data_IF_454085688123
#
_entry.id   IF_454085688123
#
_cell.length_a   1.000
_cell.length_b   1.000
_cell.length_c   1.000
_cell.angle_alpha   90.00
_cell.angle_beta   90.00
_cell.angle_gamma   90.00
#
_symmetry.space_group_name_H-M   'P 1'
#
loop_
_entity.id
_entity.type
_entity.pdbx_description
1 polymer ?
#
# COMPACT_ATOMS: atom_id res chain seq x y z
N UNK A 1 21.20 -14.83 -16.41
CA UNK A 1 20.18 -15.58 -14.73
C UNK A 1 20.93 -15.37 -14.09
N UNK A 2 21.16 -14.26 -13.27
CA UNK A 2 21.62 -14.18 -11.64
C UNK A 2 21.20 -13.99 -10.45
N UNK A 3 21.65 -15.23 -10.42
CA UNK A 3 21.59 -15.92 -9.33
C UNK A 3 22.03 -15.75 -8.16
N UNK A 4 21.27 -14.18 -7.19
CA UNK A 4 22.27 -14.03 -6.33
C UNK A 4 21.93 -15.09 -4.88
N UNK A 5 23.00 -14.82 -4.50
CA UNK A 5 22.86 -16.29 -2.81
C UNK A 5 22.43 -15.18 -2.13
N UNK A 6 21.55 -14.92 -1.49
CA UNK A 6 21.31 -13.88 -0.57
C UNK A 6 21.58 -14.75 1.23
N UNK A 7 22.82 -14.78 1.64
CA UNK A 7 23.39 -14.73 2.73
C UNK A 7 22.16 -14.47 3.98
N UNK A 8 21.47 -15.85 4.41
CA UNK A 8 20.53 -15.88 4.93
C UNK A 8 20.71 -15.30 6.89
N UNK A 9 21.68 -14.06 6.89
CA UNK A 9 21.12 -13.65 7.87
C UNK A 9 20.15 -12.41 7.86
N UNK A 10 19.31 -12.98 9.30
CA UNK A 10 17.79 -12.80 9.18
C UNK A 10 18.41 -11.30 9.86
N UNK A 11 18.59 -10.36 8.93
CA UNK A 11 18.01 -9.23 9.00
C UNK A 11 16.71 -8.48 9.45
N UNK A 12 16.08 -8.03 10.07
CA UNK A 12 14.59 -8.14 10.14
C UNK A 12 14.77 -7.02 9.47
N UNK A 13 13.96 -6.31 7.98
CA UNK A 13 13.82 -5.19 7.18
C UNK A 13 13.12 -4.12 8.32
N UNK A 14 13.95 -2.88 8.63
CA UNK A 14 12.77 -2.46 9.60
C UNK A 14 11.95 -0.97 8.64
N UNK A 15 10.93 -0.97 8.73
CA UNK A 15 9.57 -0.16 7.97
C UNK A 15 9.34 0.72 9.33
N UNK A 16 9.78 2.32 8.67
CA UNK A 16 8.95 2.90 9.11
C UNK A 16 7.61 3.66 8.78
N UNK A 17 7.19 4.12 10.03
CA UNK A 17 5.44 4.65 9.48
C UNK A 17 4.58 4.39 10.49
N UNK A 18 3.17 4.65 10.05
CA UNK A 18 1.75 3.88 10.66
C UNK A 18 0.90 3.37 9.74
N UNK A 19 0.05 2.45 10.27
CA UNK A 19 -1.32 1.78 9.71
C UNK A 19 -2.19 2.90 8.29
N UNK A 20 -2.00 3.77 9.14
CA UNK A 20 -3.38 5.04 8.16
C UNK A 20 -2.35 5.34 7.13
N UNK A 21 -1.11 5.12 6.66
CA UNK A 21 -0.25 5.18 5.14
C UNK A 21 -0.55 4.77 4.34
N UNK A 22 -0.82 4.92 2.98
CA UNK A 22 -1.12 3.75 1.72
C UNK A 22 0.67 3.41 1.31
N UNK A 23 1.45 4.18 1.42
CA UNK A 23 2.84 3.62 1.55
C UNK A 23 3.65 3.21 2.77
N UNK A 24 3.15 2.92 3.63
CA UNK A 24 3.33 1.86 4.82
C UNK A 24 2.63 0.50 4.70
N UNK A 25 1.47 0.84 4.22
CA UNK A 25 0.63 -0.41 4.19
C UNK A 25 1.18 -1.05 2.70
N UNK A 26 1.59 -0.59 1.13
CA UNK A 26 3.17 -1.12 0.25
C UNK A 26 4.11 -1.73 0.76
N UNK A 27 4.67 -1.29 1.51
CA UNK A 27 5.63 -2.12 2.04
C UNK A 27 5.25 -3.47 3.01
N UNK A 28 4.74 -3.28 3.89
CA UNK A 28 3.99 -4.49 5.00
C UNK A 28 3.44 -5.09 3.61
N UNK A 29 2.85 -5.45 3.26
CA UNK A 29 1.94 -6.11 1.67
C UNK A 29 3.26 -6.84 1.06
N UNK A 30 4.18 -6.09 0.29
CA UNK A 30 5.36 -6.55 -0.38
C UNK A 30 5.97 -7.48 0.40
N UNK A 31 6.48 -7.15 2.16
CA UNK A 31 7.18 -8.37 2.75
C UNK A 31 6.63 -9.56 2.54
N UNK A 32 4.95 -9.37 3.19
CA UNK A 32 4.40 -10.50 3.40
C UNK A 32 4.06 -11.72 2.31
N UNK A 33 4.51 -10.62 0.84
CA UNK A 33 4.23 -11.41 -0.37
C UNK A 33 5.20 -12.30 -0.44
N UNK A 34 6.60 -11.46 0.15
CA UNK A 34 7.59 -12.44 -0.36
C UNK A 34 8.30 -13.26 0.90
N UNK A 35 7.41 -13.01 1.76
CA UNK A 35 8.01 -13.92 3.26
C UNK A 35 9.01 -13.45 4.06
N UNK A 36 9.12 -11.69 3.71
CA UNK A 36 10.62 -11.25 4.34
C UNK A 36 10.00 -10.67 5.64
N UNK A 37 11.03 -11.01 7.04
CA UNK A 37 11.02 -10.27 8.16
C UNK A 37 10.71 -9.51 8.32
N UNK A 38 10.27 -8.23 8.92
CA UNK A 38 10.30 -6.92 9.39
C UNK A 38 9.98 -6.43 10.66
N UNK A 39 10.37 -5.62 11.27
CA UNK A 39 10.02 -4.74 12.28
C UNK A 39 9.42 -3.54 11.92
N UNK A 40 7.71 -2.99 12.60
CA UNK A 40 7.47 -1.96 12.40
C UNK A 40 7.95 -0.95 13.17
N UNK A 41 8.56 0.54 13.03
CA UNK A 41 9.27 1.19 13.67
C UNK A 41 8.01 2.34 13.94
N UNK A 42 6.92 2.47 14.75
CA UNK A 42 5.84 3.37 14.53
C UNK A 42 6.11 4.74 14.62
N UNK A 43 5.72 5.72 13.66
CA UNK A 43 6.51 6.98 13.38
C UNK A 43 5.18 7.95 13.91
N UNK A 44 4.90 8.40 14.50
CA UNK A 44 3.97 9.99 14.83
C UNK A 44 4.08 10.95 13.77
N UNK A 45 2.91 11.22 13.49
CA UNK A 45 3.12 12.18 12.25
C UNK A 45 2.54 13.36 12.72
N UNK A 46 1.23 12.81 13.32
CA UNK A 46 0.61 13.75 14.11
C UNK A 46 1.55 14.69 14.79
N UNK A 47 2.16 14.50 15.68
CA UNK A 47 3.32 14.67 16.81
C UNK A 47 4.97 15.63 15.59
N UNK A 48 4.52 15.22 14.44
CA UNK A 48 5.47 15.91 13.17
C UNK A 48 7.10 15.37 13.70
N UNK A 49 6.76 14.18 14.09
CA UNK A 49 8.53 13.00 14.18
C UNK A 49 9.22 13.32 12.79
N UNK A 50 8.46 12.91 11.35
CA UNK A 50 8.67 12.96 9.92
C UNK A 50 8.90 13.74 10.20
N UNK A 51 9.41 15.18 10.55
CA UNK A 51 9.68 16.50 9.85
C UNK A 51 11.26 16.75 10.60
N UNK A 52 11.16 15.80 11.46
CA UNK A 52 12.72 15.68 12.22
C UNK A 52 13.97 15.76 11.51
N UNK A 53 14.93 16.02 11.82
CA UNK A 53 16.07 15.76 10.53
C UNK A 53 16.43 14.09 10.65
N UNK A 54 16.67 13.62 11.00
CA UNK A 54 16.81 12.26 11.58
C UNK A 54 15.68 11.35 10.57
N UNK A 55 14.68 12.38 10.76
CA UNK A 55 13.84 11.20 9.92
C UNK A 55 13.73 11.47 8.11
N UNK A 56 13.60 13.08 7.95
CA UNK A 56 14.20 13.75 6.59
C UNK A 56 15.88 13.23 5.55
N UNK A 57 16.29 12.50 6.32
CA UNK A 57 18.14 12.13 5.49
C UNK A 57 17.20 10.73 5.15
N UNK A 58 16.43 9.97 5.59
CA UNK A 58 15.87 8.26 4.62
C UNK A 58 14.59 8.76 4.13
N UNK A 59 13.89 9.96 4.12
CA UNK A 59 12.45 9.85 3.88
C UNK A 59 12.26 10.06 2.17
N UNK A 60 11.88 9.17 1.25
CA UNK A 60 11.31 9.26 -0.08
C UNK A 60 10.36 9.18 -0.67
N UNK A 61 10.13 10.86 -1.04
CA UNK A 61 8.43 11.40 -1.11
C UNK A 61 7.60 10.79 -2.46
N UNK A 62 6.83 9.94 -2.54
CA UNK A 62 6.25 9.71 -3.78
C UNK A 62 4.86 10.25 -4.44
N UNK A 63 5.32 10.28 -5.51
CA UNK A 63 3.98 11.22 -6.14
C UNK A 63 2.99 10.24 -6.87
N UNK A 64 1.87 10.55 -7.12
CA UNK A 64 0.97 9.55 -7.92
C UNK A 64 0.76 10.37 -9.42
N UNK A 65 1.09 9.28 -10.38
CA UNK A 65 1.05 9.64 -11.68
C UNK A 65 -0.41 9.23 -12.12
N UNK A 66 -1.49 9.93 -12.67
CA UNK A 66 -2.18 10.50 -13.29
C UNK A 66 -3.14 9.16 -14.47
N UNK A 67 -1.88 8.85 -15.39
CA UNK A 67 -1.93 8.00 -16.18
C UNK A 67 -1.62 6.41 -15.93
N UNK A 68 -1.83 6.30 -14.72
CA UNK A 68 -1.66 5.17 -14.41
C UNK A 68 -2.99 4.53 -14.06
N UNK A 69 -3.97 4.94 -14.27
CA UNK A 69 -5.27 4.79 -14.20
C UNK A 69 -5.92 3.26 -15.75
N UNK A 70 -5.47 3.94 -16.73
CA UNK A 70 -5.89 2.99 -18.03
C UNK A 70 -5.04 2.30 -18.24
N UNK A 71 -4.25 1.56 -17.65
CA UNK A 71 -3.46 0.47 -17.63
C UNK A 71 -4.66 -1.00 -17.24
N UNK A 72 -5.20 -1.06 -16.07
CA UNK A 72 -5.95 -1.87 -15.54
C UNK A 72 -6.90 -2.79 -17.01
N UNK A 73 -7.08 -1.83 -17.79
CA UNK A 73 -8.80 -1.89 -18.24
C UNK A 73 -8.41 -3.41 -19.40
N UNK A 74 -7.00 -3.72 -19.70
CA UNK A 74 -6.73 -4.04 -20.52
C UNK A 74 -6.23 -5.43 -20.14
N UNK A 75 -5.82 -5.31 -19.52
CA UNK A 75 -4.94 -6.71 -18.56
C UNK A 75 -5.06 -7.13 -17.11
N UNK A 76 -4.27 -8.32 -16.66
CA UNK A 76 -5.19 -8.94 -15.51
C UNK A 76 -4.75 -8.39 -14.21
N UNK A 77 -3.31 -7.56 -14.71
CA UNK A 77 -2.88 -6.84 -13.50
C UNK A 77 -1.90 -6.07 -13.82
N UNK A 78 -2.17 -5.00 -13.04
CA UNK A 78 -1.57 -3.61 -13.44
C UNK A 78 -0.21 -3.10 -14.39
N UNK A 79 0.45 -4.19 -13.62
CA UNK A 79 1.90 -4.18 -14.82
C UNK A 79 1.49 -4.57 -15.84
N UNK A 80 0.45 -5.36 -16.82
CA UNK A 80 0.08 -5.76 -17.88
C UNK A 80 0.99 -7.24 -17.47
N UNK A 81 0.96 -7.87 -16.40
CA UNK A 81 1.46 -9.60 -16.28
C UNK A 81 0.27 -10.24 -16.22
N UNK A 82 0.52 -11.50 -15.95
CA UNK A 82 -0.29 -12.89 -16.23
C UNK A 82 -0.61 -12.74 -14.30
N UNK A 83 0.31 -12.67 -13.63
CA UNK A 83 0.49 -12.64 -12.00
C UNK A 83 0.69 -11.38 -11.51
N UNK A 84 0.57 -11.23 -10.33
CA UNK A 84 0.38 -10.07 -8.81
C UNK A 84 2.08 -9.85 -9.43
N UNK A 85 1.94 -8.44 -8.86
CA UNK A 85 3.46 -7.96 -9.57
C UNK A 85 3.25 -6.58 -7.64
N UNK A 86 4.26 -6.49 -7.54
CA UNK A 86 4.76 -5.66 -6.60
C UNK A 86 3.86 -3.89 -6.34
N UNK A 87 3.79 -3.65 -8.33
CA UNK A 87 2.21 -2.49 -8.74
C UNK A 87 1.07 -2.78 -8.39
N UNK A 88 0.78 -4.07 -8.56
CA UNK A 88 -0.62 -4.55 -8.00
C UNK A 88 -0.79 -3.82 -6.19
N UNK A 89 0.63 -4.58 -5.48
CA UNK A 89 0.03 -4.25 -4.35
C UNK A 89 0.03 -2.52 -3.85
N UNK A 90 1.20 -1.94 -4.74
CA UNK A 90 0.61 -0.54 -4.44
C UNK A 90 -0.48 -0.02 -5.03
N UNK A 91 -0.80 -0.46 -5.59
CA UNK A 91 -1.90 0.43 -6.14
C UNK A 91 -3.44 -0.27 -5.20
N UNK A 92 -2.93 -1.51 -4.34
CA UNK A 92 -4.22 -2.18 -3.48
C UNK A 92 -4.24 -0.86 -2.21
N UNK A 93 -3.07 -0.34 -1.87
CA UNK A 93 -3.23 0.40 -0.60
C UNK A 93 -3.89 1.90 -0.94
N UNK A 94 -3.30 2.51 -2.39
CA UNK A 94 -4.10 3.56 -2.76
C UNK A 94 -5.48 3.01 -3.17
N UNK A 95 -6.13 2.57 -4.17
CA UNK A 95 -7.14 1.96 -4.07
C UNK A 95 -8.27 1.75 -3.05
N UNK A 96 -7.85 1.22 -1.81
CA UNK A 96 -8.42 0.82 -0.84
C UNK A 96 -8.87 1.86 0.46
N UNK A 97 -7.85 2.80 -0.20
CA UNK A 97 -7.87 4.31 0.90
C UNK A 97 -8.97 5.31 -0.44
N UNK A 98 -9.04 5.10 -1.38
CA UNK A 98 -9.37 6.36 -2.00
C UNK A 98 -10.89 5.55 -1.92
N UNK A 99 -11.31 4.17 -1.68
CA UNK A 99 -12.84 3.57 -1.43
C UNK A 99 -12.77 3.72 -0.32
N UNK A 100 -12.54 3.39 0.71
CA UNK A 100 -13.28 4.01 1.87
C UNK A 100 -12.66 5.52 2.44
N UNK A 101 -11.77 6.30 2.43
CA UNK A 101 -12.22 7.64 2.37
C UNK A 101 -13.55 8.17 1.55
N UNK A 102 -14.30 7.50 0.28
CA UNK A 102 -15.25 7.57 0.10
C UNK A 102 -15.24 9.64 -0.18
N UNK A 103 -14.01 9.41 -1.29
CA UNK A 103 -14.16 10.70 -1.84
C UNK A 103 -14.45 11.29 -3.81
N UNK A 104 -14.63 9.80 -3.68
CA UNK A 104 -14.74 9.54 -5.33
C UNK A 104 -15.84 8.57 -5.49
N UNK A 105 -16.71 8.71 -6.65
CA UNK A 105 -17.73 7.88 -6.53
C UNK A 105 -16.83 6.85 -8.03
N UNK A 106 -16.80 5.83 -7.23
CA UNK A 106 -15.78 4.41 -7.77
C UNK A 106 -17.21 3.35 -8.70
N UNK A 107 -18.62 3.99 -8.55
CA UNK A 107 -19.63 2.60 -8.92
C UNK A 107 -19.37 2.65 -10.60
N UNK A 108 -18.55 3.59 -11.54
CA UNK A 108 -18.39 3.54 -12.62
C UNK A 108 -17.05 2.40 -13.20
N UNK A 109 -16.48 2.05 -12.37
CA UNK A 109 -14.86 1.36 -12.79
C UNK A 109 -14.65 0.24 -12.12
N UNK A 110 -16.44 -0.78 -12.58
CA UNK A 110 -16.32 -1.98 -11.95
C UNK A 110 -15.49 -3.21 -11.71
N UNK A 111 -14.33 -2.76 -13.55
CA UNK A 111 -13.50 -3.74 -13.39
C UNK A 111 -12.13 -3.25 -12.46
N UNK A 112 -12.37 -2.11 -12.04
CA UNK A 112 -11.42 -1.73 -11.10
C UNK A 112 -11.79 -2.47 -9.75
N UNK A 113 -12.98 -2.70 -9.32
CA UNK A 113 -13.12 -3.28 -8.00
C UNK A 113 -12.93 -4.81 -8.04
N UNK A 114 -13.27 -5.10 -9.24
CA UNK A 114 -12.97 -6.77 -9.64
C UNK A 114 -11.24 -7.06 -9.45
N UNK A 115 -10.66 -6.44 -10.18
CA UNK A 115 -8.97 -6.38 -9.80
C UNK A 115 -8.80 -6.11 -8.43
N UNK A 116 -9.07 -5.37 -7.64
CA UNK A 116 -9.05 -5.05 -6.31
C UNK A 116 -9.71 -6.48 -5.73
N UNK A 117 -10.84 -6.66 -5.70
CA UNK A 117 -11.17 -7.95 -5.28
C UNK A 117 -10.08 -8.90 -5.39
N UNK A 118 -9.27 -9.22 -6.30
CA UNK A 118 -8.84 -10.50 -6.92
C UNK A 118 -7.56 -10.06 -6.86
N UNK A 119 -6.94 -8.71 -5.89
CA UNK A 119 -5.34 -8.95 -5.77
C UNK A 119 -5.72 -9.12 -3.86
N UNK A 120 -6.62 -8.40 -3.40
CA UNK A 120 -7.03 -8.52 -1.57
C UNK A 120 -6.70 -10.05 -1.34
N UNK A 121 -7.58 -11.01 -2.61
CA UNK A 121 -7.20 -12.83 -2.34
C UNK A 121 -6.01 -13.03 -2.39
N UNK A 122 -5.21 -12.49 -3.10
CA UNK A 122 -3.99 -13.15 -3.13
C UNK A 122 -2.53 -12.25 -2.48
N UNK A 123 -3.26 -11.60 -1.52
CA UNK A 123 -2.03 -10.99 -0.29
C UNK A 123 -2.23 -11.74 0.96
N UNK A 124 -0.79 -12.54 1.60
CA UNK A 124 -1.21 -13.07 2.90
C UNK A 124 -1.60 -12.20 3.55
N UNK A 125 -2.48 -12.28 4.43
CA UNK A 125 -2.57 -11.38 5.68
C UNK A 125 -2.89 -9.93 5.56
N UNK A 126 -3.96 -9.68 4.40
CA UNK A 126 -4.10 -8.34 3.96
C UNK A 126 -4.88 -7.75 5.63
N UNK A 127 -5.85 -8.29 5.82
CA UNK A 127 -6.93 -7.71 6.62
C UNK A 127 -5.80 -6.90 7.87
N UNK A 128 -4.77 -7.24 8.46
CA UNK A 128 -3.50 -7.32 9.54
C UNK A 128 -2.79 -6.31 8.92
N UNK A 129 -2.27 -6.35 7.28
CA UNK A 129 -1.54 -5.54 6.78
C UNK A 129 -2.05 -4.20 6.12
N UNK A 130 -3.17 -4.39 5.64
CA UNK A 130 -3.72 -3.23 5.08
C UNK A 130 -5.80 -2.48 5.40
N UNK A 131 -6.18 -3.53 5.61
CA UNK A 131 -7.50 -4.05 6.14
C UNK A 131 -8.01 -3.12 6.72
N UNK A 132 -7.31 -3.28 8.54
CA UNK A 132 -7.51 -2.66 9.49
C UNK A 132 -7.20 -1.05 9.29
N UNK A 133 -5.95 -0.63 8.71
CA UNK A 133 -5.51 0.40 9.00
C UNK A 133 -6.49 1.39 7.74
N UNK A 134 -6.77 0.76 6.70
CA UNK A 134 -7.50 1.78 5.57
C UNK A 134 -8.95 2.06 6.42
N UNK A 135 -9.39 1.51 6.69
CA UNK A 135 -10.88 1.77 7.71
C UNK A 135 -10.78 3.10 8.55
N UNK A 136 -9.63 2.90 9.64
CA UNK A 136 -9.30 3.55 11.09
C UNK A 136 -9.19 5.28 9.84
N UNK A 137 -8.36 4.87 8.55
CA UNK A 137 -7.83 6.23 7.99
C UNK A 137 -9.27 6.48 7.16
N UNK A 138 -9.62 5.39 6.38
CA UNK A 138 -11.31 6.09 6.04
C UNK A 138 -12.54 6.80 7.16
N UNK A 139 -12.40 5.95 8.23
CA UNK A 139 -13.06 6.95 9.45
C UNK A 139 -12.73 8.31 9.56
N UNK A 140 -11.74 8.22 9.61
CA UNK A 140 -10.91 10.02 9.64
C UNK A 140 -11.22 10.79 8.39
N UNK A 141 -10.92 10.49 7.63
CA UNK A 141 -11.32 11.61 6.79
C UNK A 141 -12.62 11.78 6.49
N UNK A 142 -13.60 10.78 6.43
CA UNK A 142 -15.28 10.86 6.31
C UNK A 142 -15.47 11.67 7.59
N UNK A 143 -14.72 11.32 9.06
CA UNK A 143 -15.24 12.79 9.40
C UNK A 143 -14.50 14.04 9.54
N UNK A 144 -14.49 14.38 8.43
CA UNK A 144 -13.45 15.93 8.18
C UNK A 144 -14.02 16.21 6.92
N UNK A 145 -14.89 15.51 5.99
CA UNK A 145 -15.69 15.55 4.73
C UNK A 145 -16.85 15.97 5.12
N UNK A 146 -17.91 14.88 6.11
CA UNK A 146 -18.84 15.36 6.54
C UNK A 146 -19.37 16.61 7.13
N UNK A 147 -19.58 17.59 5.98
CA UNK A 147 -20.51 18.76 5.80
C UNK A 147 -21.95 18.60 5.39
#
# INVERSE_FOLDING_TARGET
MFSRTINNTRMSVKIYGMDLLPNHRIVTMAAEVVGAPYEVKYVDIAAGVHKTPEFLEVSIAFRIDPLAFTYIIETRFAARTKDMTIADIAWVATYSSIKEADLVDLLPYKELDAWFTKCVALIPNYETCNGKGVKVMGDFYRSKTKA
#
